data_IF_790361561492
#
_entry.id   IF_790361561492
#
_cell.length_a   1.000
_cell.length_b   1.000
_cell.length_c   1.000
_cell.angle_alpha   90.00
_cell.angle_beta   90.00
_cell.angle_gamma   90.00
#
_symmetry.space_group_name_H-M   'P 1'
#
loop_
_entity.id
_entity.type
_entity.pdbx_description
1 polymer ?
#
# COMPACT_ATOMS: atom_id res chain seq x y z
N UNK A 1 1.57 6.42 4.93
CA UNK A 1 1.70 6.06 4.05
C UNK A 1 3.08 4.70 4.31
N UNK A 2 3.57 4.78 5.40
CA UNK A 2 4.80 3.51 5.77
C UNK A 2 4.60 2.38 6.27
N UNK A 3 3.53 2.59 7.05
CA UNK A 3 2.81 0.90 7.47
C UNK A 3 3.09 -0.65 7.14
N UNK A 4 2.94 -0.12 5.31
CA UNK A 4 3.30 -1.83 5.26
C UNK A 4 4.85 -1.87 4.79
N UNK A 5 5.74 -1.04 4.94
CA UNK A 5 7.12 -1.03 4.58
C UNK A 5 7.46 -2.13 5.32
N UNK A 6 6.80 -2.65 6.56
CA UNK A 6 8.19 -3.89 7.25
C UNK A 6 7.19 -4.99 7.39
N UNK A 7 6.42 -4.67 6.71
CA UNK A 7 5.08 -6.00 6.85
C UNK A 7 5.91 -6.72 5.54
N UNK A 8 5.81 -8.45 5.90
CA UNK A 8 6.13 -9.74 5.22
C UNK A 8 4.75 -9.43 4.67
N UNK A 9 4.64 -10.21 3.09
CA UNK A 9 3.52 -9.83 1.85
C UNK A 9 2.92 -11.21 2.08
N UNK A 10 2.11 -11.59 2.38
CA UNK A 10 1.16 -12.94 2.27
C UNK A 10 -0.14 -13.41 1.33
N UNK A 11 -0.47 -11.91 0.22
CA UNK A 11 -0.71 -11.91 -0.76
C UNK A 11 0.11 -11.42 -1.94
N UNK A 12 -0.85 -11.52 -2.96
CA UNK A 12 -0.16 -11.20 -4.10
C UNK A 12 0.88 -11.26 -4.99
N UNK A 13 1.43 -10.99 -5.92
CA UNK A 13 2.87 -10.93 -6.46
C UNK A 13 4.34 -11.25 -5.08
N UNK A 14 3.72 -9.92 -4.34
CA UNK A 14 5.04 -9.51 -3.71
C UNK A 14 5.17 -10.89 -2.63
N UNK A 15 3.85 -11.99 -2.19
CA UNK A 15 4.70 -13.05 -1.49
C UNK A 15 5.28 -13.53 -2.02
N UNK A 16 5.50 -13.97 -3.14
CA UNK A 16 6.33 -14.95 -3.64
C UNK A 16 8.05 -14.77 -3.05
N UNK A 17 8.33 -13.55 -3.04
CA UNK A 17 9.37 -13.82 -2.78
C UNK A 17 9.65 -13.33 -1.10
N UNK A 18 8.82 -14.04 -0.03
CA UNK A 18 8.64 -13.95 1.63
C UNK A 18 9.01 -13.09 2.14
N UNK A 19 9.40 -13.01 3.06
CA UNK A 19 10.65 -11.77 4.20
C UNK A 19 11.53 -10.50 3.02
N UNK A 20 11.85 -11.07 2.05
CA UNK A 20 12.11 -10.13 0.96
C UNK A 20 11.44 -9.09 0.28
N UNK A 21 9.67 -9.33 0.58
CA UNK A 21 9.37 -7.98 0.43
C UNK A 21 9.53 -6.40 1.62
N UNK A 22 9.92 -7.28 2.75
CA UNK A 22 10.40 -6.23 3.72
C UNK A 22 10.81 -4.94 3.19
N UNK A 23 10.74 -3.91 3.83
CA UNK A 23 11.12 -2.50 3.56
C UNK A 23 10.82 -2.21 2.06
N UNK A 24 10.07 -2.71 1.86
CA UNK A 24 8.57 -1.91 0.62
C UNK A 24 7.59 -1.50 0.64
N UNK A 25 7.27 -0.27 1.10
CA UNK A 25 6.21 0.00 0.80
C UNK A 25 5.14 -0.69 -0.32
N UNK A 26 3.89 -0.93 0.05
CA UNK A 26 2.91 -1.90 -0.76
C UNK A 26 2.33 -0.45 -1.81
N UNK A 27 2.33 -0.93 -3.21
CA UNK A 27 2.13 -0.09 -3.74
C UNK A 27 0.64 0.30 -4.07
N UNK A 28 0.06 -0.90 -3.82
CA UNK A 28 -1.73 -0.77 -4.00
C UNK A 28 -2.40 -0.19 -2.75
N UNK A 29 -1.19 -0.27 -1.39
CA UNK A 29 -1.91 0.65 -0.39
C UNK A 29 -1.55 1.96 -0.38
N UNK A 30 -0.54 2.34 -1.36
CA UNK A 30 -0.26 3.86 -2.26
C UNK A 30 -1.36 4.46 -3.24
N UNK A 31 -1.67 3.85 -4.31
CA UNK A 31 -2.83 3.96 -5.11
C UNK A 31 -3.90 4.33 -4.17
N UNK A 32 -4.21 3.14 -3.50
CA UNK A 32 -5.46 3.65 -2.19
C UNK A 32 -5.67 4.44 -1.90
N UNK A 33 -4.57 4.88 -1.06
CA UNK A 33 -4.54 6.40 -0.49
C UNK A 33 -4.54 7.62 -1.34
N UNK A 34 -4.04 7.56 -2.15
CA UNK A 34 -4.18 8.55 -3.14
C UNK A 34 -5.87 8.89 -3.85
N UNK A 35 -6.70 7.58 -3.83
CA UNK A 35 -7.87 7.66 -4.46
C UNK A 35 -8.77 7.72 -3.81
N UNK A 36 -8.59 7.27 -2.31
CA UNK A 36 -9.56 7.68 -0.96
C UNK A 36 -9.39 9.33 -0.59
N UNK A 37 -8.07 9.95 -0.63
CA UNK A 37 -7.81 11.23 -0.64
C UNK A 37 -8.69 12.31 -1.79
N UNK A 38 -8.52 11.76 -2.92
CA UNK A 38 -9.19 12.88 -3.49
C UNK A 38 -10.38 12.39 -3.90
N UNK A 39 -10.85 11.11 -3.34
CA UNK A 39 -12.70 10.98 -2.99
C UNK A 39 -12.65 11.81 -1.75
N UNK A 40 -12.18 11.89 -1.08
CA UNK A 40 -12.64 12.97 0.35
C UNK A 40 -12.57 14.22 -0.19
N UNK A 41 -11.46 15.08 -0.79
CA UNK A 41 -11.57 16.42 -1.38
C UNK A 41 -12.75 16.76 -1.87
N UNK A 42 -12.85 15.43 -3.14
CA UNK A 42 -14.53 15.88 -3.39
C UNK A 42 -15.42 16.13 -3.16
N UNK A 43 -15.76 14.89 -1.92
CA UNK A 43 -16.51 15.22 -1.13
C UNK A 43 -17.10 16.73 -0.13
N UNK A 44 -15.71 16.88 0.47
CA UNK A 44 -15.45 18.31 0.95
C UNK A 44 -15.48 19.37 0.39
N UNK A 45 -15.62 19.84 -0.73
CA UNK A 45 -15.47 20.70 -1.89
C UNK A 45 -16.96 21.46 -2.07
#
# INVERSE_FOLDING_TARGET
MNSTKEMSASKGRASYIGDRSKGVVDPGAVTSEIIIRHLSNTVHA
#
